data_IF_026575090916
#
_entry.id   IF_026575090916
#
_cell.length_a   1.000
_cell.length_b   1.000
_cell.length_c   1.000
_cell.angle_alpha   90.00
_cell.angle_beta   90.00
_cell.angle_gamma   90.00
#
_symmetry.space_group_name_H-M   'P 1'
#
loop_
_entity.id
_entity.type
_entity.pdbx_description
1 polymer ?
#
# COMPACT_ATOMS: atom_id res chain seq x y z
N UNK A 1 -54.32 -30.04 -27.17
CA UNK A 1 -55.21 -29.25 -26.04
C UNK A 1 -54.09 -28.96 -25.21
N UNK A 2 -53.70 -28.65 -24.60
CA UNK A 2 -53.05 -27.98 -22.96
C UNK A 2 -51.10 -27.47 -23.02
N UNK A 3 -51.38 -26.26 -23.20
CA UNK A 3 -50.40 -25.31 -22.60
C UNK A 3 -49.54 -26.39 -21.31
N UNK A 4 -48.13 -25.77 -21.32
CA UNK A 4 -47.02 -25.41 -20.30
C UNK A 4 -46.19 -24.66 -20.30
N UNK A 5 -46.27 -23.69 -20.33
CA UNK A 5 -45.61 -22.29 -20.42
C UNK A 5 -44.34 -22.69 -19.27
N UNK A 6 -43.06 -23.04 -19.46
CA UNK A 6 -42.19 -23.29 -18.30
C UNK A 6 -41.59 -21.63 -17.93
N UNK A 7 -41.68 -21.01 -17.23
CA UNK A 7 -40.81 -19.76 -16.66
C UNK A 7 -39.79 -20.00 -16.30
N UNK A 8 -38.96 -19.52 -16.96
CA UNK A 8 -37.30 -19.72 -16.83
C UNK A 8 -37.23 -18.33 -15.50
N UNK A 9 -36.93 -18.55 -14.10
CA UNK A 9 -36.53 -17.71 -13.56
C UNK A 9 -34.66 -17.19 -13.40
N UNK A 10 -34.62 -15.90 -14.03
CA UNK A 10 -33.40 -15.49 -14.26
C UNK A 10 -33.33 -14.77 -12.27
N UNK A 11 -32.22 -15.69 -11.86
CA UNK A 11 -31.84 -14.96 -10.28
C UNK A 11 -30.24 -14.34 -11.34
N UNK A 12 -31.34 -13.07 -10.49
CA UNK A 12 -30.06 -12.11 -10.70
C UNK A 12 -29.68 -11.89 -9.22
N UNK A 13 -28.68 -12.58 -9.41
CA UNK A 13 -27.80 -12.40 -7.94
C UNK A 13 -27.26 -10.97 -7.47
N UNK A 14 -27.94 -10.62 -6.21
CA UNK A 14 -27.78 -9.11 -5.96
C UNK A 14 -26.45 -9.14 -5.00
N UNK A 15 -25.28 -8.58 -6.16
CA UNK A 15 -24.03 -8.02 -5.72
C UNK A 15 -24.15 -7.55 -4.62
N UNK A 16 -23.59 -7.53 -3.03
CA UNK A 16 -23.85 -7.41 -1.78
C UNK A 16 -23.09 -6.09 -1.96
N UNK A 17 -23.51 -4.76 -1.20
CA UNK A 17 -22.91 -3.68 -0.79
C UNK A 17 -20.87 -3.78 -0.22
N UNK A 18 -20.27 -3.33 -0.80
CA UNK A 18 -18.92 -3.21 -0.85
C UNK A 18 -18.17 -2.57 0.67
N UNK A 19 -19.43 -2.16 1.32
CA UNK A 19 -19.66 -1.40 2.76
C UNK A 19 -19.21 -2.62 3.84
N UNK A 20 -19.09 -3.87 3.49
CA UNK A 20 -19.22 -4.63 4.97
C UNK A 20 -18.19 -5.50 5.10
N UNK A 21 -16.68 -5.27 4.20
CA UNK A 21 -15.81 -6.17 4.41
C UNK A 21 -14.63 -5.42 4.61
N UNK A 22 -14.50 -3.64 4.66
CA UNK A 22 -13.43 -3.20 4.68
C UNK A 22 -12.82 -2.72 6.31
N UNK A 23 -14.06 -3.22 6.91
CA UNK A 23 -13.93 -2.33 8.44
C UNK A 23 -12.69 -2.89 9.19
N UNK A 24 -12.93 -4.51 9.34
CA UNK A 24 -11.99 -5.55 10.34
C UNK A 24 -10.73 -5.31 9.94
N UNK A 25 -10.07 -5.62 8.28
CA UNK A 25 -8.61 -5.49 7.94
C UNK A 25 -7.96 -4.26 8.46
N UNK A 26 -8.51 -3.14 7.98
CA UNK A 26 -8.14 -1.70 8.43
C UNK A 26 -8.41 -1.31 9.90
N UNK A 27 -8.77 -2.12 10.69
CA UNK A 27 -8.88 -1.59 12.02
C UNK A 27 -7.39 -2.53 12.71
N UNK A 28 -7.47 -3.43 12.06
CA UNK A 28 -6.04 -4.09 12.48
C UNK A 28 -4.89 -4.08 12.26
N UNK A 29 -5.05 -3.12 11.07
CA UNK A 29 -3.68 -2.74 10.86
C UNK A 29 -2.67 -1.33 11.16
N UNK A 30 -4.29 -0.57 11.54
CA UNK A 30 -3.81 0.64 11.96
C UNK A 30 -3.51 0.33 13.11
N UNK A 31 -4.31 -0.42 13.88
CA UNK A 31 -4.26 -0.94 15.82
C UNK A 31 -2.63 -1.48 15.64
N UNK A 32 -2.33 -2.11 14.88
CA UNK A 32 -1.11 -2.94 14.76
C UNK A 32 0.12 -1.67 14.41
N UNK A 33 -0.24 -0.47 13.72
CA UNK A 33 1.12 0.40 13.48
C UNK A 33 1.27 1.10 14.36
N UNK A 34 -0.15 1.17 15.48
CA UNK A 34 -0.30 2.45 16.93
C UNK A 34 0.31 1.13 18.04
N UNK A 35 -0.24 -0.08 17.79
CA UNK A 35 0.31 -0.95 19.02
C UNK A 35 1.57 -1.33 19.07
N UNK A 36 2.30 -1.20 17.97
CA UNK A 36 4.25 -1.23 18.06
C UNK A 36 4.39 0.13 18.22
N UNK A 37 3.77 0.90 17.70
CA UNK A 37 4.04 2.28 18.37
C UNK A 37 3.80 3.07 19.64
N UNK A 38 3.50 1.86 20.45
CA UNK A 38 3.13 2.11 21.98
C UNK A 38 3.20 0.80 22.46
N UNK A 39 4.25 0.28 21.84
CA UNK A 39 4.95 -0.52 23.09
C UNK A 39 4.54 -0.82 24.80
N UNK A 40 3.76 -1.03 25.07
CA UNK A 40 3.31 -1.22 26.94
C UNK A 40 4.97 -1.51 27.69
N UNK A 41 5.19 -0.58 27.89
CA UNK A 41 6.30 -0.77 28.56
C UNK A 41 5.58 -1.52 30.17
N UNK A 42 6.18 -3.01 30.31
CA UNK A 42 5.21 -3.75 31.44
C UNK A 42 6.02 -3.04 32.64
N UNK A 43 4.81 -2.80 33.72
CA UNK A 43 5.27 -2.10 34.89
C UNK A 43 5.98 -3.16 35.68
N UNK A 44 7.14 -2.47 35.72
CA UNK A 44 8.47 -2.98 36.70
C UNK A 44 8.13 -3.16 38.25
N UNK A 45 7.73 -3.63 38.77
CA UNK A 45 7.66 -4.37 39.95
C UNK A 45 9.15 -4.14 41.15
N UNK A 46 9.27 -2.90 41.71
CA UNK A 46 10.36 -2.54 42.41
C UNK A 46 9.99 -3.11 43.56
N UNK A 47 10.48 -4.01 43.66
CA UNK A 47 10.93 -4.69 45.47
C UNK A 47 12.02 -4.24 45.73
N UNK A 48 10.98 -3.55 47.30
CA UNK A 48 11.88 -2.52 47.86
C UNK A 48 13.70 -2.53 48.50
N UNK A 49 14.19 -0.99 47.82
CA UNK A 49 14.97 -0.98 48.67
C UNK A 49 14.83 0.64 49.07
N UNK A 50 14.41 1.07 50.51
CA UNK A 50 14.48 2.01 50.74
C UNK A 50 15.66 3.33 50.47
N UNK A 51 16.14 4.24 49.62
CA UNK A 51 16.84 5.29 49.69
C UNK A 51 16.41 6.54 49.45
N UNK A 52 16.17 7.59 50.38
CA UNK A 52 16.09 8.46 51.11
C UNK A 52 15.51 10.05 50.16
N UNK A 53 14.30 10.52 50.85
CA UNK A 53 13.99 11.45 50.05
C UNK A 53 15.09 12.35 49.86
N UNK A 54 14.90 12.86 48.31
CA UNK A 54 14.97 14.18 47.83
C UNK A 54 15.23 13.89 46.15
N UNK A 55 14.50 13.70 45.42
CA UNK A 55 14.45 13.66 44.26
C UNK A 55 13.29 15.06 43.90
N UNK A 56 13.62 16.56 42.81
CA UNK A 56 12.65 17.42 43.29
C UNK A 56 11.51 16.95 42.27
N UNK A 57 10.89 16.74 42.80
CA UNK A 57 9.39 16.57 41.36
C UNK A 57 9.29 17.50 40.57
N UNK A 58 9.70 17.85 39.53
CA UNK A 58 9.09 18.87 38.49
C UNK A 58 10.54 18.50 37.72
N UNK A 59 11.03 17.62 36.96
CA UNK A 59 11.31 17.95 35.73
C UNK A 59 10.18 17.06 34.82
N UNK A 60 9.26 17.80 33.99
CA UNK A 60 8.59 17.66 33.07
C UNK A 60 9.21 17.66 31.96
N UNK A 61 9.40 16.31 31.44
CA UNK A 61 9.99 16.22 29.90
C UNK A 61 9.94 16.79 29.11
N UNK A 62 10.88 18.31 29.24
CA UNK A 62 10.77 19.04 28.07
C UNK A 62 11.55 18.76 26.95
N UNK A 63 10.56 18.38 25.81
CA UNK A 63 10.67 17.85 24.83
C UNK A 63 10.61 18.98 23.84
N UNK A 64 12.49 19.21 24.23
CA UNK A 64 12.99 20.69 23.02
C UNK A 64 12.08 20.26 22.64
N UNK A 65 12.09 21.48 21.42
CA UNK A 65 11.67 21.84 20.25
C UNK A 65 12.45 21.68 19.41
N UNK A 66 13.53 20.75 19.38
CA UNK A 66 14.88 20.74 18.46
C UNK A 66 15.48 19.34 18.23
N UNK A 67 14.78 19.01 17.27
CA UNK A 67 15.43 17.95 16.21
C UNK A 67 13.87 16.89 15.79
N UNK A 68 13.41 17.28 14.92
CA UNK A 68 12.94 16.91 13.77
C UNK A 68 13.59 16.54 13.06
N UNK A 69 14.78 15.20 13.32
CA UNK A 69 15.41 14.56 12.33
C UNK A 69 14.32 13.90 11.13
N UNK A 70 13.80 14.67 10.54
CA UNK A 70 12.84 14.45 9.58
C UNK A 70 12.89 15.41 8.47
N UNK A 71 12.73 15.29 7.09
CA UNK A 71 12.86 16.52 6.19
C UNK A 71 11.68 16.17 5.42
N UNK A 72 11.21 17.30 5.16
CA UNK A 72 9.63 17.19 4.21
C UNK A 72 9.80 16.99 2.78
N UNK A 73 9.38 15.60 2.71
CA UNK A 73 9.56 15.27 1.05
C UNK A 73 8.37 15.06 0.48
N UNK A 74 8.23 15.42 -0.59
CA UNK A 74 6.92 14.49 -1.67
C UNK A 74 7.58 12.86 -2.40
N UNK A 75 6.69 12.06 -1.52
CA UNK A 75 7.53 10.91 -1.24
C UNK A 75 5.77 10.06 -2.35
N UNK A 76 5.92 8.87 -2.96
CA UNK A 76 5.13 7.88 -3.82
C UNK A 76 5.50 6.09 -2.44
N UNK A 77 4.66 6.65 -1.67
CA UNK A 77 4.20 5.06 -0.75
C UNK A 77 3.55 3.79 -1.58
N UNK A 78 3.86 3.11 -1.66
CA UNK A 78 3.40 1.70 -2.03
C UNK A 78 3.04 0.94 -0.83
N UNK A 79 1.89 0.19 -0.89
CA UNK A 79 1.43 -1.17 -0.30
C UNK A 79 1.29 -1.98 -1.01
N UNK A 80 2.01 -3.29 -0.80
CA UNK A 80 1.29 -4.39 -1.74
C UNK A 80 0.82 -5.38 -0.62
N UNK A 81 0.25 -6.39 -0.93
CA UNK A 81 -0.37 -7.10 0.15
C UNK A 81 -0.75 -8.68 -0.75
N UNK A 82 -0.59 -9.62 -0.19
CA UNK A 82 -1.18 -11.03 -0.94
C UNK A 82 -2.64 -11.18 -0.38
N UNK A 83 -3.51 -11.79 -1.31
CA UNK A 83 -4.56 -12.28 -1.27
C UNK A 83 -4.41 -13.40 -1.73
N UNK A 84 -5.35 -14.28 -0.12
CA UNK A 84 -5.39 -15.83 -0.35
C UNK A 84 -4.54 -16.05 0.07
N UNK A 85 -3.54 -15.89 0.86
CA UNK A 85 -2.51 -16.21 1.57
C UNK A 85 -2.91 -16.98 2.82
N UNK A 86 -3.48 -16.48 3.73
CA UNK A 86 -4.02 -16.93 4.98
C UNK A 86 -5.00 -18.16 4.62
N UNK A 87 -5.93 -18.09 3.65
CA UNK A 87 -6.57 -19.85 3.47
C UNK A 87 -5.79 -20.30 3.04
N UNK A 88 -4.24 -20.48 2.23
CA UNK A 88 -3.63 -20.85 1.41
C UNK A 88 -2.76 -22.03 2.87
N UNK A 89 -2.27 -21.29 3.77
CA UNK A 89 -1.66 -21.88 5.24
C UNK A 89 -1.71 -22.32 6.40
N UNK A 90 -3.60 -22.24 6.20
CA UNK A 90 -4.60 -22.41 7.30
C UNK A 90 -4.14 -24.15 7.92
N UNK A 91 -3.88 -25.09 7.05
CA UNK A 91 -3.36 -26.54 7.75
C UNK A 91 -1.90 -26.61 7.25
N UNK A 92 -1.16 -25.75 7.22
CA UNK A 92 0.58 -25.97 6.97
C UNK A 92 1.16 -25.71 8.24
N UNK A 93 2.44 -26.27 8.51
CA UNK A 93 3.23 -26.00 9.45
C UNK A 93 3.93 -24.56 9.39
N UNK A 94 4.58 -23.99 10.25
CA UNK A 94 4.63 -22.53 10.81
C UNK A 94 6.17 -22.49 9.73
N UNK A 95 7.00 -23.28 10.02
CA UNK A 95 8.26 -23.12 8.60
C UNK A 95 8.21 -22.88 7.56
N UNK A 96 6.68 -23.65 6.78
CA UNK A 96 6.75 -23.96 5.44
C UNK A 96 6.18 -22.67 5.52
N UNK A 97 4.69 -22.21 6.09
CA UNK A 97 4.33 -20.53 5.98
C UNK A 97 5.31 -19.40 5.71
N UNK A 98 6.39 -19.69 7.20
CA UNK A 98 7.72 -18.58 6.82
C UNK A 98 8.18 -18.80 5.39
N UNK A 99 8.67 -20.14 4.75
CA UNK A 99 9.45 -20.51 3.56
C UNK A 99 8.75 -19.87 2.14
N UNK A 100 7.25 -20.03 2.62
CA UNK A 100 6.43 -19.36 1.69
C UNK A 100 6.46 -17.82 1.18
N UNK A 101 6.07 -17.54 2.65
CA UNK A 101 6.06 -15.85 2.64
C UNK A 101 7.30 -15.07 2.27
N UNK A 102 8.69 -15.71 2.76
CA UNK A 102 9.78 -15.20 2.23
C UNK A 102 9.52 -15.25 1.17
N UNK A 103 9.88 -16.18 0.51
CA UNK A 103 9.99 -16.59 -0.88
C UNK A 103 9.54 -15.72 -1.73
N UNK A 104 7.63 -15.41 -1.81
CA UNK A 104 6.68 -14.71 -2.17
C UNK A 104 7.25 -12.90 -2.13
N UNK A 105 7.89 -12.15 -0.91
CA UNK A 105 8.16 -10.99 -0.66
C UNK A 105 9.76 -10.82 -1.42
N UNK A 106 10.04 -11.84 -1.74
CA UNK A 106 11.59 -11.99 -2.45
C UNK A 106 11.46 -11.37 -3.79
N UNK A 107 10.40 -11.55 -3.99
CA UNK A 107 9.73 -12.01 -5.90
C UNK A 107 9.17 -10.89 -5.83
N UNK A 108 8.95 -10.09 -5.07
CA UNK A 108 7.80 -8.59 -4.93
C UNK A 108 8.98 -7.45 -4.71
N UNK A 109 10.29 -7.60 -3.87
CA UNK A 109 11.20 -6.89 -3.36
C UNK A 109 12.39 -6.53 -4.73
N UNK A 110 12.47 -7.76 -5.22
CA UNK A 110 13.06 -7.37 -6.31
C UNK A 110 12.26 -6.50 -7.36
N UNK A 111 11.08 -6.70 -7.58
CA UNK A 111 10.41 -5.42 -8.39
C UNK A 111 10.44 -3.90 -7.87
N UNK A 112 10.67 -3.90 -6.51
CA UNK A 112 10.65 -2.62 -5.94
C UNK A 112 12.27 -2.06 -6.14
N UNK A 113 13.35 -2.78 -6.13
CA UNK A 113 15.15 -2.70 -6.25
C UNK A 113 14.99 -2.07 -7.76
N UNK A 114 14.33 -3.14 -8.34
CA UNK A 114 14.50 -2.75 -9.89
C UNK A 114 14.20 -1.40 -10.70
N UNK A 115 13.39 -0.52 -9.87
CA UNK A 115 12.76 0.78 -9.98
C UNK A 115 13.29 1.58 -8.57
N UNK A 116 14.24 1.32 -7.97
CA UNK A 116 15.07 2.14 -7.06
C UNK A 116 14.67 2.47 -6.54
N UNK A 117 13.36 1.88 -5.49
CA UNK A 117 12.54 2.24 -4.47
C UNK A 117 13.03 1.27 -3.43
N UNK A 118 12.87 1.26 -2.29
CA UNK A 118 13.37 1.57 -1.00
C UNK A 118 12.26 0.41 -0.67
N UNK A 119 12.46 -0.72 0.52
CA UNK A 119 11.39 -1.08 1.36
C UNK A 119 11.56 -0.96 2.04
N UNK A 120 10.26 0.11 3.13
CA UNK A 120 10.45 0.65 4.47
C UNK A 120 10.60 -0.69 4.92
N UNK A 121 9.63 -1.66 5.12
CA UNK A 121 9.06 -2.94 6.31
C UNK A 121 8.48 -3.79 5.30
N UNK A 122 8.60 -5.20 6.15
CA UNK A 122 7.42 -6.34 5.96
C UNK A 122 6.45 -6.19 7.35
N UNK A 123 5.11 -6.26 6.64
CA UNK A 123 4.21 -6.19 7.83
C UNK A 123 3.61 -7.59 7.31
N UNK A 124 3.56 -8.95 8.09
CA UNK A 124 3.08 -10.27 7.71
C UNK A 124 3.49 -10.62 6.80
N UNK A 125 2.73 -10.38 5.36
CA UNK A 125 2.25 -11.08 4.06
C UNK A 125 2.34 -9.53 3.24
N UNK A 126 2.15 -8.70 3.93
CA UNK A 126 2.44 -7.40 3.32
C UNK A 126 3.76 -6.66 3.20
N UNK A 127 4.27 -5.96 2.01
CA UNK A 127 5.32 -4.86 2.37
C UNK A 127 5.01 -3.64 2.10
N UNK A 128 6.02 -2.37 2.41
CA UNK A 128 5.99 -1.28 2.38
C UNK A 128 7.18 -0.69 1.55
N UNK A 129 6.91 0.47 0.48
CA UNK A 129 7.87 0.68 -0.41
C UNK A 129 8.09 1.70 -0.57
N UNK A 130 8.81 2.46 -0.60
CA UNK A 130 9.14 4.37 -0.62
C UNK A 130 9.67 4.31 -1.57
N UNK A 131 9.07 5.74 -2.89
CA UNK A 131 9.73 6.04 -3.85
C UNK A 131 10.01 7.47 -3.44
N UNK A 132 11.50 8.26 -3.85
CA UNK A 132 11.67 9.19 -3.13
C UNK A 132 12.27 9.70 -1.63
N UNK A 133 12.00 8.69 -1.03
CA UNK A 133 13.16 8.15 0.07
C UNK A 133 13.75 7.29 0.38
N UNK A 134 15.05 7.19 0.52
CA UNK A 134 15.88 8.91 0.81
C UNK A 134 16.37 9.24 -0.42
N UNK A 135 16.50 8.45 -1.55
CA UNK A 135 16.33 8.86 -2.87
C UNK A 135 15.36 9.52 -3.86
N UNK A 136 15.49 10.41 -4.25
CA UNK A 136 14.16 11.57 -4.57
C UNK A 136 14.68 11.25 -6.26
N UNK A 137 13.34 10.98 -7.18
CA UNK A 137 13.82 10.51 -8.46
C UNK A 137 12.64 11.70 -9.00
N UNK A 138 12.57 12.13 -10.26
CA UNK A 138 11.47 13.24 -10.97
C UNK A 138 10.28 12.35 -10.93
N UNK A 139 10.36 11.11 -11.47
CA UNK A 139 9.67 10.14 -12.20
C UNK A 139 9.26 8.91 -11.21
N UNK A 140 9.59 9.22 -9.63
CA UNK A 140 9.07 8.00 -8.63
C UNK A 140 7.67 7.66 -8.58
N UNK A 141 6.63 8.18 -8.86
CA UNK A 141 5.42 7.84 -9.27
C UNK A 141 5.58 6.70 -10.44
N UNK A 142 6.04 7.32 -12.01
CA UNK A 142 5.57 5.94 -12.86
C UNK A 142 6.94 5.10 -11.98
N UNK A 143 7.78 5.23 -11.42
CA UNK A 143 8.76 3.54 -10.96
C UNK A 143 7.72 3.36 -10.22
N UNK A 144 7.13 3.65 -9.13
CA UNK A 144 6.26 2.87 -8.03
C UNK A 144 5.08 1.84 -8.97
N UNK A 145 4.30 2.66 -9.89
CA UNK A 145 3.48 2.12 -10.99
C UNK A 145 4.23 0.78 -11.83
N UNK A 146 5.21 1.29 -12.28
CA UNK A 146 5.97 0.32 -13.13
C UNK A 146 6.12 -0.77 -12.02
N UNK A 147 6.99 -0.77 -10.94
CA UNK A 147 7.17 -1.75 -9.68
C UNK A 147 5.72 -2.84 -9.50
N UNK A 148 4.74 -2.25 -9.58
CA UNK A 148 3.48 -2.66 -9.29
C UNK A 148 3.15 -3.23 -10.24
N UNK A 149 2.92 -3.09 -11.19
CA UNK A 149 2.91 -3.99 -12.54
C UNK A 149 3.63 -5.26 -12.64
N UNK A 150 4.89 -5.21 -12.71
CA UNK A 150 5.90 -6.42 -12.04
C UNK A 150 5.12 -7.17 -11.56
N UNK A 151 5.49 -6.68 -10.23
CA UNK A 151 4.98 -7.53 -9.32
C UNK A 151 3.69 -8.67 -9.61
N UNK A 152 2.62 -7.98 -10.50
CA UNK A 152 1.62 -9.13 -10.96
C UNK A 152 2.35 -10.09 -11.67
N UNK A 153 3.29 -9.54 -12.55
CA UNK A 153 4.06 -10.68 -13.69
C UNK A 153 4.79 -11.63 -12.46
N UNK A 154 5.55 -11.08 -11.63
CA UNK A 154 6.69 -11.95 -10.96
C UNK A 154 5.98 -12.79 -10.01
N UNK A 155 4.57 -12.21 -9.64
CA UNK A 155 3.69 -13.30 -8.72
C UNK A 155 2.89 -14.61 -10.01
N UNK A 156 2.98 -14.25 -11.31
CA UNK A 156 3.04 -14.99 -11.84
C UNK A 156 4.11 -15.66 -12.16
N UNK A 157 4.61 -15.35 -12.32
CA UNK A 157 6.73 -16.12 -12.88
C UNK A 157 6.48 -17.17 -11.23
N UNK A 158 6.30 -16.75 -10.03
CA UNK A 158 6.38 -17.49 -9.04
C UNK A 158 5.41 -18.31 -8.72
N UNK A 159 3.98 -18.31 -9.20
CA UNK A 159 3.09 -19.09 -9.05
C UNK A 159 3.55 -20.80 -10.10
N UNK A 160 4.27 -20.06 -10.95
CA UNK A 160 4.20 -21.34 -12.20
C UNK A 160 5.96 -22.67 -11.71
N UNK A 161 6.40 -21.73 -10.94
CA UNK A 161 7.23 -22.63 -9.84
C UNK A 161 7.84 -22.42 -8.37
N UNK A 162 6.54 -22.92 -7.85
CA UNK A 162 6.43 -22.27 -6.59
C UNK A 162 7.47 -23.22 -5.50
N UNK A 163 8.14 -22.55 -4.00
CA UNK A 163 9.31 -23.97 -3.33
C UNK A 163 8.19 -24.48 -3.25
N UNK A 164 6.69 -24.44 -2.70
CA UNK A 164 6.25 -25.87 -1.89
C UNK A 164 5.22 -25.07 -2.74
N UNK A 165 3.85 -26.33 -2.51
CA UNK A 165 2.87 -26.40 -3.76
C UNK A 165 1.83 -25.41 -3.41
N UNK A 166 1.33 -24.77 -3.77
CA UNK A 166 0.32 -23.94 -3.56
C UNK A 166 -1.46 -24.48 -3.62
N UNK A 167 -2.08 -24.07 -2.24
CA UNK A 167 -3.22 -24.97 -2.20
C UNK A 167 -4.68 -24.02 -2.07
N UNK A 168 -4.37 -23.18 -3.00
CA UNK A 168 -5.39 -21.83 -3.47
C UNK A 168 -4.31 -21.04 -4.40
N UNK A 169 -6.05 -19.75 -4.74
CA UNK A 169 -5.43 -18.82 -5.27
C UNK A 169 -4.59 -18.02 -4.71
N UNK A 170 -3.36 -17.17 -5.15
CA UNK A 170 -2.52 -16.42 -4.83
C UNK A 170 -2.30 -15.27 -5.25
N UNK A 171 -3.01 -13.74 -5.14
CA UNK A 171 -2.84 -12.85 -5.84
C UNK A 171 -2.10 -11.67 -4.74
N UNK A 172 -1.75 -10.58 -5.32
CA UNK A 172 -1.68 -9.38 -4.60
C UNK A 172 -1.93 -8.06 -5.42
N UNK A 173 -2.71 -7.76 -4.14
CA UNK A 173 -3.64 -6.31 -3.91
C UNK A 173 -2.51 -5.38 -4.04
N UNK A 174 -2.40 -3.56 -4.48
CA UNK A 174 -1.43 -2.51 -4.49
C UNK A 174 -2.40 -1.09 -4.37
N UNK A 175 -1.69 -0.62 -3.45
CA UNK A 175 -1.99 0.77 -2.63
C UNK A 175 -1.08 1.73 -3.24
N UNK A 176 -1.25 2.92 -4.49
CA UNK A 176 -0.06 3.72 -4.44
C UNK A 176 -0.67 5.08 -3.80
N UNK A 177 0.32 5.62 -3.81
CA UNK A 177 -0.46 7.44 -3.05
C UNK A 177 0.89 8.19 -3.14
N UNK A 178 0.84 8.93 -3.71
CA UNK A 178 1.57 10.20 -3.70
C UNK A 178 2.05 11.86 -2.93
N UNK A 179 2.47 11.86 -1.95
CA UNK A 179 2.21 13.05 -1.33
C UNK A 179 3.11 13.34 -0.56
N UNK A 180 2.86 14.45 0.58
CA UNK A 180 4.09 15.09 1.45
C UNK A 180 3.87 14.22 2.53
N UNK A 181 5.20 14.07 2.52
CA UNK A 181 5.34 13.10 4.20
C UNK A 181 6.76 14.11 4.81
N UNK A 182 7.34 13.57 6.01
CA UNK A 182 8.15 13.69 6.67
C UNK A 182 8.91 12.59 6.84
N UNK A 183 10.21 12.63 6.23
CA UNK A 183 10.26 11.38 5.92
C UNK A 183 11.86 11.10 6.94
N UNK A 184 12.44 10.67 7.56
CA UNK A 184 13.51 10.59 8.68
C UNK A 184 13.63 9.27 9.74
N UNK A 185 14.27 9.59 10.71
CA UNK A 185 14.29 8.29 11.96
C UNK A 185 13.12 9.01 12.94
N UNK A 186 12.39 7.87 13.04
CA UNK A 186 11.40 7.84 13.43
C UNK A 186 11.42 6.88 14.94
N UNK A 187 11.11 6.66 16.13
CA UNK A 187 10.89 6.16 17.15
C UNK A 187 11.83 6.48 18.39
N UNK A 188 12.40 6.05 19.08
CA UNK A 188 12.67 6.25 20.32
C UNK A 188 14.16 5.82 20.10
N UNK A 189 15.36 6.68 21.42
CA UNK A 189 16.30 6.76 21.27
C UNK A 189 16.91 4.91 21.11
N UNK A 190 16.13 4.13 21.65
CA UNK A 190 16.44 2.42 21.77
C UNK A 190 15.81 1.95 20.75
N UNK A 191 15.56 2.09 19.89
CA UNK A 191 14.62 2.09 18.50
C UNK A 191 14.62 2.65 17.57
N UNK A 192 15.35 3.44 16.33
CA UNK A 192 14.60 3.98 15.33
C UNK A 192 15.06 3.55 14.28
N UNK A 193 14.13 3.41 13.33
CA UNK A 193 14.17 3.46 11.81
C UNK A 193 13.59 4.45 11.17
N UNK A 194 14.32 4.35 10.08
CA UNK A 194 14.32 5.54 9.14
C UNK A 194 12.93 5.06 8.00
N UNK A 195 11.86 6.06 8.11
CA UNK A 195 10.37 5.41 7.55
C UNK A 195 9.83 7.28 7.27
N UNK A 196 8.94 7.43 6.53
CA UNK A 196 7.90 8.13 6.27
C UNK A 196 6.72 8.07 6.92
N UNK A 197 6.09 9.84 7.82
CA UNK A 197 4.84 9.83 8.60
C UNK A 197 3.70 11.00 7.58
N UNK A 198 2.90 10.31 7.15
CA UNK A 198 1.92 11.74 6.54
C UNK A 198 0.49 10.86 5.67
N UNK A 199 0.25 11.87 5.29
CA UNK A 199 -1.54 11.29 4.55
C UNK A 199 -0.72 10.08 3.10
N UNK A 200 0.17 10.32 2.54
CA UNK A 200 1.01 9.50 1.66
C UNK A 200 0.68 7.78 2.02
N UNK A 201 1.12 7.90 2.71
CA UNK A 201 1.13 6.24 3.91
C UNK A 201 -0.10 6.08 4.15
N UNK A 202 -1.00 6.87 4.79
CA UNK A 202 -2.21 6.51 5.57
C UNK A 202 -3.04 6.11 4.04
N UNK A 203 -3.14 6.92 3.22
CA UNK A 203 -3.64 7.08 1.66
C UNK A 203 -3.62 5.48 1.04
N UNK A 204 -2.11 5.52 1.03
CA UNK A 204 -1.50 4.22 0.49
C UNK A 204 -2.43 3.30 1.45
N UNK A 205 -2.03 2.79 2.57
CA UNK A 205 -2.66 1.75 3.51
C UNK A 205 -4.14 1.43 3.28
N UNK A 206 -5.00 2.62 2.74
CA UNK A 206 -6.18 2.36 2.38
C UNK A 206 -6.86 1.97 1.26
N UNK A 207 -5.48 2.33 0.16
CA UNK A 207 -5.96 1.55 -0.63
C UNK A 207 -5.80 0.45 -1.55
N UNK A 208 -4.60 0.13 -0.40
CA UNK A 208 -4.62 -1.65 -0.80
C UNK A 208 -5.74 -2.06 0.03
N UNK A 209 -5.97 -2.15 1.03
CA UNK A 209 -7.63 -2.32 1.67
C UNK A 209 -9.00 -2.69 0.55
N UNK A 210 -8.96 -1.55 0.05
CA UNK A 210 -9.78 -1.22 -1.15
C UNK A 210 -9.69 -2.27 -2.01
N UNK A 211 -8.72 -2.47 -2.74
CA UNK A 211 -8.49 -3.04 -3.58
C UNK A 211 -8.35 -4.88 -3.43
N UNK A 212 -9.23 -5.56 -4.80
CA UNK A 212 -9.75 -6.56 -4.99
C UNK A 212 -8.24 -7.41 -5.60
N UNK A 213 -8.41 -8.33 -5.49
CA UNK A 213 -7.16 -9.74 -6.00
C UNK A 213 -7.01 -9.04 -7.43
N UNK A 214 -5.77 -8.71 -7.48
CA UNK A 214 -5.09 -8.52 -8.54
C UNK A 214 -5.19 -7.12 -9.04
N UNK A 215 -6.29 -6.54 -7.85
CA UNK A 215 -6.08 -4.97 -8.55
C UNK A 215 -4.91 -3.85 -7.68
N UNK A 216 -4.47 -3.14 -8.80
CA UNK A 216 -3.44 -2.13 -8.05
C UNK A 216 -4.09 -0.59 -8.13
N UNK A 217 -4.58 -0.06 -7.01
CA UNK A 217 -5.21 1.57 -6.71
C UNK A 217 -4.19 2.27 -6.58
N UNK A 218 -4.53 3.04 -7.54
CA UNK A 218 -3.81 4.78 -7.04
C UNK A 218 -4.50 6.05 -6.55
N UNK A 219 -3.72 6.96 -6.01
CA UNK A 219 -4.54 8.33 -5.56
C UNK A 219 -4.90 8.96 -6.92
N UNK A 220 -5.27 10.10 -6.69
CA UNK A 220 -5.81 11.14 -7.92
C UNK A 220 -4.47 12.02 -7.97
N UNK A 221 -3.56 12.16 -6.90
CA UNK A 221 -2.06 12.76 -7.37
C UNK A 221 -1.09 12.04 -8.43
N UNK A 222 -1.41 10.17 -7.97
CA UNK A 222 -0.25 9.09 -8.62
C UNK A 222 -0.65 9.42 -10.32
N UNK A 223 -2.39 9.59 -10.08
CA UNK A 223 -2.90 9.40 -11.43
C UNK A 223 -2.74 10.57 -12.30
N UNK A 224 -2.92 11.65 -11.74
CA UNK A 224 -2.31 13.20 -12.81
C UNK A 224 -1.13 13.14 -13.08
N UNK A 225 0.12 12.53 -12.34
CA UNK A 225 1.21 12.34 -12.72
C UNK A 225 1.66 11.47 -13.83
N UNK A 226 0.72 10.29 -13.86
CA UNK A 226 1.15 8.86 -14.40
C UNK A 226 0.51 8.52 -15.55
N UNK A 227 -1.19 9.41 -15.97
CA UNK A 227 -1.89 8.94 -16.74
C UNK A 227 -1.67 9.08 -18.54
N UNK A 228 -0.45 9.71 -18.90
CA UNK A 228 0.08 9.58 -19.82
C UNK A 228 0.49 8.35 -20.11
N UNK A 229 1.18 7.46 -19.73
CA UNK A 229 1.91 6.57 -19.56
C UNK A 229 1.17 5.21 -19.02
N UNK A 230 -0.10 5.53 -18.29
CA UNK A 230 -0.30 4.17 -18.29
C UNK A 230 -1.91 4.32 -18.51
N UNK A 231 -3.06 3.54 -18.61
CA UNK A 231 -3.78 2.96 -18.75
C UNK A 231 -4.25 2.99 -17.61
N UNK A 232 -5.48 3.68 -17.44
CA UNK A 232 -6.62 3.67 -16.13
C UNK A 232 -8.09 3.57 -16.30
N UNK A 233 -8.57 2.79 -15.29
CA UNK A 233 -10.29 3.03 -15.03
C UNK A 233 -10.41 3.86 -13.55
N UNK A 234 -11.20 4.81 -14.03
CA UNK A 234 -12.23 5.57 -13.36
C UNK A 234 -12.67 4.44 -12.18
N UNK A 235 -12.33 4.92 -10.78
CA UNK A 235 -13.34 4.31 -9.90
C UNK A 235 -14.26 5.68 -9.38
N UNK A 236 -15.03 4.94 -8.58
CA UNK A 236 -16.03 5.96 -8.18
C UNK A 236 -15.69 6.43 -6.73
N UNK A 237 -15.83 7.69 -6.21
CA UNK A 237 -15.56 8.19 -5.41
C UNK A 237 -16.42 7.32 -4.07
N UNK A 238 -14.60 7.21 -3.30
CA UNK A 238 -15.20 6.42 -2.34
C UNK A 238 -15.09 7.21 -0.83
N UNK A 239 -16.23 6.93 0.18
CA UNK A 239 -16.30 7.66 1.25
C UNK A 239 -15.13 6.69 2.44
N UNK A 240 -13.78 6.77 2.65
CA UNK A 240 -13.16 6.46 3.32
C UNK A 240 -13.26 7.04 5.18
N UNK A 241 -13.01 6.02 5.87
CA UNK A 241 -13.27 6.44 6.98
C UNK A 241 -12.27 7.14 7.85
N UNK A 242 -12.52 8.31 8.44
CA UNK A 242 -11.74 9.01 8.93
C UNK A 242 -10.40 10.08 7.87
N UNK A 243 -11.48 10.15 6.80
CA UNK A 243 -11.17 11.11 5.92
C UNK A 243 -12.74 12.33 5.57
N UNK A 244 -11.95 13.45 6.08
CA UNK A 244 -13.41 14.20 5.68
C UNK A 244 -13.93 14.54 4.39
N UNK A 245 -13.47 14.32 3.12
CA UNK A 245 -13.88 14.08 1.75
C UNK A 245 -13.66 12.64 1.13
N UNK A 246 -14.09 12.54 0.32
CA UNK A 246 -14.83 11.37 -0.38
C UNK A 246 -13.17 11.34 -1.20
N UNK A 247 -12.91 9.92 -1.56
CA UNK A 247 -11.66 9.66 -2.41
C UNK A 247 -12.01 9.57 -3.77
N UNK A 248 -11.05 9.71 -4.56
CA UNK A 248 -11.32 9.71 -6.12
C UNK A 248 -10.24 8.84 -6.43
N UNK A 249 -10.54 7.40 -6.66
CA UNK A 249 -10.03 6.44 -6.96
C UNK A 249 -9.75 6.04 -8.47
N UNK A 250 -8.21 5.58 -8.95
CA UNK A 250 -8.29 5.14 -9.93
C UNK A 250 -7.40 3.37 -10.18
N UNK A 251 -7.80 3.09 -11.01
CA UNK A 251 -7.17 1.30 -11.10
C UNK A 251 -6.32 1.77 -12.02
N UNK A 252 -5.10 1.07 -11.44
CA UNK A 252 -4.45 0.64 -13.29
C UNK A 252 -4.23 -0.39 -13.98
N UNK A 253 -4.36 -0.68 -15.19
CA UNK A 253 -4.68 -1.54 -16.19
C UNK A 253 -3.55 -2.29 -16.63
N UNK A 254 -2.57 -1.31 -17.58
CA UNK A 254 -1.70 -1.73 -18.02
C UNK A 254 -0.55 -0.47 -18.46
N UNK A 255 0.44 -0.66 -18.65
CA UNK A 255 1.10 0.79 -19.45
C UNK A 255 0.78 0.79 -20.82
N UNK A 256 0.55 1.87 -21.26
CA UNK A 256 0.28 2.13 -22.64
C UNK A 256 1.54 1.85 -23.83
N UNK A 257 1.32 1.27 -24.58
CA UNK A 257 2.19 1.18 -26.26
C UNK A 257 3.03 2.23 -26.26
N UNK A 258 2.36 3.40 -26.29
CA UNK A 258 3.05 3.97 -26.94
C UNK A 258 2.59 5.82 -25.87
N UNK A 259 3.63 6.26 -25.06
CA UNK A 259 3.54 6.87 -24.18
C UNK A 259 2.59 8.10 -24.97
N UNK A 260 1.43 8.50 -24.86
CA UNK A 260 0.51 8.98 -25.37
C UNK A 260 0.84 10.74 -25.69
N UNK A 261 1.22 10.82 -27.09
CA UNK A 261 0.71 12.08 -27.80
C UNK A 261 -0.22 12.76 -26.98
N UNK A 262 -0.46 13.40 -26.39
CA UNK A 262 -1.57 14.34 -25.38
C UNK A 262 -2.26 14.26 -26.91
N UNK A 263 -3.58 14.07 -26.25
CA UNK A 263 -4.84 14.34 -27.85
C UNK A 263 -5.02 16.10 -27.09
N UNK A 264 -3.90 16.70 -27.95
CA UNK A 264 -4.08 18.01 -27.81
C UNK A 264 -5.69 18.27 -28.93
N UNK A 265 -6.62 18.95 -27.84
CA UNK A 265 -7.96 19.45 -28.55
C UNK A 265 -8.03 19.76 -30.04
N UNK A 266 -8.77 19.10 -30.65
CA UNK A 266 -9.06 18.93 -31.83
C UNK A 266 -9.16 20.14 -32.60
N UNK A 267 -8.38 20.41 -33.39
CA UNK A 267 -8.61 21.40 -34.47
C UNK A 267 -7.22 22.51 -34.29
N UNK A 268 -6.35 21.98 -35.44
CA UNK A 268 -5.77 23.58 -36.33
C UNK A 268 -4.49 22.33 -36.53
N UNK A 269 -4.93 22.10 -37.66
CA UNK A 269 -3.93 21.88 -39.26
C UNK A 269 -3.54 23.29 -39.65
N UNK A 270 -2.87 24.03 -39.20
CA UNK A 270 -1.69 25.30 -39.83
C UNK A 270 -1.11 24.18 -40.88
N UNK A 271 -0.87 24.03 -42.22
CA UNK A 271 -0.27 24.26 -42.99
C UNK A 271 0.97 24.97 -42.98
N UNK A 272 2.42 24.36 -42.70
CA UNK A 272 3.25 25.38 -42.74
C UNK A 272 3.78 24.93 -44.85
N UNK A 273 3.05 26.45 -45.11
CA UNK A 273 3.68 26.60 -46.92
C UNK A 273 5.03 27.41 -46.32
N UNK A 274 5.78 26.76 -46.61
CA UNK A 274 7.63 26.84 -46.55
C UNK A 274 7.80 27.82 -48.23
N UNK A 275 8.02 28.71 -48.30
CA UNK A 275 8.79 29.80 -49.12
C UNK A 275 10.49 29.77 -49.06
#
# INVERSE_FOLDING_TARGET
>A
MNHLAGRRRSNVEAAAPLHCRASESAERRMQFCEERSLARVPPVTLEGHDIGSNLPVNDAIRISPGTLQGERKRVTVMFADLSGFTAMTEHRDAEEVVMLVNSCLAYLGECVYRYDGTIDKYIGDALMALFGAPRTHEDDPERAVRAALDMQEALTAFKANPPLPLNGPLDVHIGIATGNVIAGHIGTERHQAYTVMGNAANLAARLVDLADRGQIFVCDDTFRLTRHLFAYRDLDTVAVKGMTAPLRIHEVLAMLSQPGRSQGVGGLRKALVGR
#
